data_IF_469781368884
#
_entry.id   IF_469781368884
#
_cell.length_a   1.000
_cell.length_b   1.000
_cell.length_c   1.000
_cell.angle_alpha   90.00
_cell.angle_beta   90.00
_cell.angle_gamma   90.00
#
_symmetry.space_group_name_H-M   'P 1'
#
loop_
_entity.id
_entity.type
_entity.pdbx_description
1 polymer ?
#
# COMPACT_ATOMS: atom_id res chain seq x y z
N UNK A 1 -28.30 -38.44 5.15
CA UNK A 1 -27.02 -37.57 4.61
C UNK A 1 -26.09 -37.14 5.66
N UNK A 2 -26.87 -36.49 6.93
CA UNK A 2 -26.22 -35.98 7.91
C UNK A 2 -25.55 -37.15 9.28
N UNK A 3 -25.40 -38.18 8.49
CA UNK A 3 -24.77 -39.46 9.60
C UNK A 3 -23.86 -40.28 8.99
N UNK A 4 -22.84 -39.70 8.22
CA UNK A 4 -21.58 -40.25 7.30
C UNK A 4 -20.79 -38.99 7.28
N UNK A 5 -19.97 -38.37 8.19
CA UNK A 5 -19.07 -37.43 8.17
C UNK A 5 -18.40 -37.00 6.31
N UNK A 6 -19.08 -37.44 5.57
CA UNK A 6 -18.33 -37.68 4.14
C UNK A 6 -18.65 -36.31 3.68
N UNK A 7 -17.21 -35.25 3.35
CA UNK A 7 -16.64 -34.50 2.72
C UNK A 7 -16.66 -34.87 1.45
N UNK A 8 -17.82 -33.81 0.70
CA UNK A 8 -17.63 -33.92 -0.65
C UNK A 8 -16.11 -33.84 -1.08
N UNK A 9 -15.45 -34.12 -2.28
CA UNK A 9 -14.60 -34.06 -2.61
C UNK A 9 -14.27 -32.65 -3.90
N UNK A 10 -14.04 -31.75 -3.23
CA UNK A 10 -14.15 -30.48 -3.74
C UNK A 10 -13.45 -30.42 -4.95
N UNK A 11 -12.10 -31.34 -5.45
CA UNK A 11 -11.48 -30.79 -6.80
C UNK A 11 -12.27 -31.83 -7.76
N UNK A 12 -13.50 -33.01 -7.70
CA UNK A 12 -13.93 -33.55 -8.45
C UNK A 12 -15.11 -32.82 -8.61
N UNK A 13 -15.30 -31.89 -7.54
CA UNK A 13 -16.51 -31.25 -7.83
C UNK A 13 -16.41 -30.01 -8.72
N UNK A 14 -14.96 -29.23 -8.67
CA UNK A 14 -14.64 -28.00 -9.40
C UNK A 14 -14.31 -28.64 -10.53
N UNK A 15 -13.99 -29.67 -11.19
CA UNK A 15 -13.61 -30.25 -12.26
C UNK A 15 -15.80 -30.52 -13.33
N UNK A 16 -16.33 -30.99 -12.39
CA UNK A 16 -17.41 -30.99 -13.19
C UNK A 16 -18.17 -29.73 -12.93
N UNK A 17 -18.01 -28.49 -12.62
CA UNK A 17 -18.65 -27.31 -12.85
C UNK A 17 -18.29 -25.92 -12.92
N UNK A 18 -16.76 -26.45 -13.75
CA UNK A 18 -15.92 -25.38 -13.95
C UNK A 18 -15.35 -24.45 -13.12
N UNK A 19 -16.00 -24.55 -11.50
CA UNK A 19 -15.34 -23.66 -10.96
C UNK A 19 -14.62 -24.09 -9.72
N UNK A 20 -13.78 -23.82 -9.09
CA UNK A 20 -13.14 -23.85 -7.75
C UNK A 20 -13.95 -22.85 -6.82
N UNK A 21 -14.58 -22.40 -6.82
CA UNK A 21 -15.15 -21.24 -5.67
C UNK A 21 -13.51 -20.82 -5.15
N UNK A 22 -12.33 -20.82 -5.56
CA UNK A 22 -11.61 -20.27 -4.99
C UNK A 22 -10.56 -19.22 -6.30
N UNK A 23 -10.18 -18.00 -5.18
CA UNK A 23 -9.28 -17.13 -5.66
C UNK A 23 -8.05 -16.74 -5.15
N UNK A 24 -7.11 -16.53 -6.02
CA UNK A 24 -5.77 -16.47 -5.62
C UNK A 24 -5.89 -15.01 -4.96
N UNK A 25 -5.15 -14.04 -4.02
CA UNK A 25 -4.44 -13.21 -3.31
C UNK A 25 -2.97 -13.16 -2.88
N UNK A 26 -1.98 -12.71 -4.05
CA UNK A 26 -0.41 -11.91 -4.09
C UNK A 26 -0.07 -10.81 -3.38
N UNK A 27 0.25 -11.20 -2.19
CA UNK A 27 0.88 -9.52 -1.93
C UNK A 27 2.04 -9.64 -1.32
N UNK A 28 3.17 -8.28 -1.33
CA UNK A 28 4.41 -8.65 -1.27
C UNK A 28 4.75 -8.63 -0.08
N UNK A 29 4.01 -8.60 1.43
CA UNK A 29 4.50 -8.16 2.75
C UNK A 29 3.32 -8.44 3.68
N UNK A 30 3.15 -9.37 3.77
CA UNK A 30 1.89 -9.01 5.23
C UNK A 30 2.34 -8.60 6.49
N UNK A 31 3.73 -8.41 6.77
CA UNK A 31 4.27 -7.68 8.04
C UNK A 31 4.04 -5.92 8.02
N UNK A 32 3.81 -5.44 6.75
CA UNK A 32 3.50 -3.92 6.72
C UNK A 32 2.05 -4.13 6.49
N UNK A 33 1.50 -3.31 7.61
CA UNK A 33 0.32 -3.29 8.25
C UNK A 33 -0.95 -2.69 7.05
N UNK A 34 -0.91 -2.28 6.02
CA UNK A 34 -1.36 -1.85 4.81
C UNK A 34 -2.11 -2.85 4.23
N UNK A 35 -1.05 -3.96 4.29
CA UNK A 35 -1.81 -5.18 3.26
C UNK A 35 -2.41 -6.05 4.13
N UNK A 36 -2.31 -6.28 5.40
CA UNK A 36 -3.61 -7.13 6.29
C UNK A 36 -4.99 -6.41 6.34
N UNK A 37 -5.19 -5.30 5.74
CA UNK A 37 -6.22 -4.41 6.35
C UNK A 37 -6.55 -4.51 4.70
N UNK A 38 -6.25 -4.66 3.82
CA UNK A 38 -6.67 -5.02 2.08
C UNK A 38 -7.11 -6.52 2.10
N UNK A 39 -5.86 -7.55 2.43
CA UNK A 39 -6.51 -8.88 2.43
C UNK A 39 -7.35 -8.78 3.39
N UNK A 40 -8.17 -8.42 4.27
CA UNK A 40 -9.32 -8.17 5.15
C UNK A 40 -10.76 -7.79 4.10
N UNK A 41 -10.23 -7.11 3.30
CA UNK A 41 -10.98 -6.07 2.35
C UNK A 41 -11.63 -6.90 1.58
N UNK A 42 -10.86 -7.58 0.56
CA UNK A 42 -10.73 -8.44 0.14
C UNK A 42 -11.20 -9.72 0.32
N UNK A 43 -11.46 -10.42 1.56
CA UNK A 43 -11.86 -12.08 1.79
C UNK A 43 -13.02 -11.54 2.53
N UNK A 44 -13.75 -10.19 3.18
CA UNK A 44 -14.68 -10.01 3.31
C UNK A 44 -16.23 -10.12 2.01
N UNK A 45 -15.48 -9.18 0.85
CA UNK A 45 -16.07 -9.69 -0.43
C UNK A 45 -16.44 -10.88 -0.77
N UNK A 46 -15.03 -11.47 -0.89
CA UNK A 46 -14.92 -13.04 -1.90
C UNK A 46 -16.29 -13.84 -1.01
N UNK A 47 -15.56 -13.84 0.48
CA UNK A 47 -16.86 -14.61 1.34
C UNK A 47 -18.58 -14.36 0.88
N UNK A 48 -18.83 -12.96 0.73
CA UNK A 48 -20.06 -12.87 0.42
C UNK A 48 -21.15 -13.54 -0.91
N UNK A 49 -19.83 -13.84 -2.06
CA UNK A 49 -19.83 -14.49 -3.20
C UNK A 49 -19.48 -15.92 -3.12
N UNK A 50 -19.25 -16.55 -1.85
CA UNK A 50 -18.96 -17.82 -1.57
C UNK A 50 -17.48 -18.17 -2.35
N UNK A 51 -16.88 -17.38 -2.30
CA UNK A 51 -15.18 -17.82 -2.84
C UNK A 51 -14.36 -17.53 -1.39
N UNK A 52 -13.31 -18.78 -1.66
CA UNK A 52 -12.25 -18.60 -0.39
C UNK A 52 -10.97 -18.41 -1.09
N UNK A 53 -10.39 -17.35 -0.25
CA UNK A 53 -9.40 -16.72 -0.44
C UNK A 53 -7.92 -17.82 -0.25
N UNK A 54 -7.08 -17.73 -1.30
CA UNK A 54 -5.55 -18.30 -1.31
C UNK A 54 -4.42 -17.04 -1.26
N UNK A 55 -4.18 -16.84 0.26
CA UNK A 55 -3.15 -15.33 0.57
C UNK A 55 -1.83 -16.03 -0.07
N UNK A 56 -1.17 -15.45 -0.85
CA UNK A 56 0.67 -15.64 -0.59
C UNK A 56 1.32 -14.27 -0.97
N UNK A 57 2.50 -14.82 0.30
CA UNK A 57 2.93 -13.52 0.54
C UNK A 57 4.51 -13.51 -0.28
N UNK A 58 4.81 -12.86 -0.66
CA UNK A 58 5.71 -13.13 -2.16
C UNK A 58 7.39 -12.55 -1.39
N UNK A 59 7.41 -12.01 -0.69
CA UNK A 59 8.64 -11.01 0.13
C UNK A 59 9.24 -10.13 -0.70
N UNK A 60 8.82 -9.79 -1.75
CA UNK A 60 8.96 -8.80 -2.96
C UNK A 60 9.67 -9.17 -3.78
N UNK A 61 9.87 -10.81 -4.00
CA UNK A 61 10.74 -11.59 -4.74
C UNK A 61 9.72 -11.91 -5.34
N UNK A 62 10.47 -11.73 -7.09
CA UNK A 62 9.64 -11.99 -8.86
C UNK A 62 9.43 -13.96 -8.54
N UNK A 63 10.33 -14.32 -8.33
CA UNK A 63 10.60 -15.96 -8.04
C UNK A 63 9.50 -16.36 -7.23
N UNK A 64 9.13 -16.13 -6.04
CA UNK A 64 8.08 -16.84 -4.87
C UNK A 64 7.16 -15.93 -5.77
N UNK A 65 6.85 -15.16 -6.66
CA UNK A 65 5.39 -14.68 -6.96
C UNK A 65 5.20 -15.71 -7.78
N UNK A 66 5.86 -16.39 -9.01
CA UNK A 66 6.69 -16.89 -10.40
C UNK A 66 5.71 -18.49 -9.65
N UNK A 67 6.35 -18.42 -8.26
CA UNK A 67 6.04 -20.30 -7.61
C UNK A 67 4.45 -19.93 -7.17
N UNK A 68 4.29 -19.07 -6.51
CA UNK A 68 2.65 -19.13 -6.00
C UNK A 68 2.07 -19.31 -7.34
N UNK A 69 1.93 -18.51 -8.27
CA UNK A 69 1.00 -18.22 -9.50
C UNK A 69 1.10 -19.69 -10.28
N UNK A 70 2.10 -20.42 -9.77
CA UNK A 70 2.23 -22.16 -10.65
C UNK A 70 1.57 -22.72 -9.85
N UNK A 71 1.91 -22.56 -8.19
CA UNK A 71 0.69 -23.84 -7.44
C UNK A 71 -0.79 -22.73 -7.85
N UNK A 72 -1.30 -21.49 -7.67
CA UNK A 72 -2.71 -21.11 -8.04
C UNK A 72 -3.26 -21.31 -8.79
N UNK A 73 -2.56 -21.85 -10.50
CA UNK A 73 -2.91 -23.08 -11.55
C UNK A 73 -3.31 -24.17 -11.22
N UNK A 74 -1.74 -24.71 -10.57
CA UNK A 74 -2.06 -26.14 -10.46
C UNK A 74 -3.33 -26.46 -9.20
N UNK A 75 -3.99 -25.22 -8.29
CA UNK A 75 -5.05 -25.01 -7.40
C UNK A 75 -6.27 -25.10 -8.49
N UNK A 76 -6.29 -25.06 -10.03
CA UNK A 76 -7.20 -24.49 -10.49
C UNK A 76 -8.39 -23.49 -10.32
N UNK A 77 -7.75 -21.84 -9.74
CA UNK A 77 -8.26 -21.18 -8.84
C UNK A 77 -9.30 -20.27 -9.88
N UNK A 78 -9.94 -19.74 -9.87
CA UNK A 78 -11.03 -18.96 -10.39
C UNK A 78 -10.23 -17.88 -11.03
N UNK A 79 -9.50 -17.13 -10.75
CA UNK A 79 -9.10 -15.68 -10.70
C UNK A 79 -8.03 -15.44 -9.35
N UNK A 80 -7.15 -14.20 -10.23
CA UNK A 80 -6.06 -14.06 -8.61
C UNK A 80 -6.16 -12.58 -8.88
N UNK A 81 -6.05 -11.87 -7.57
CA UNK A 81 -5.89 -10.57 -7.37
C UNK A 81 -4.36 -10.07 -7.18
N UNK A 82 -3.35 -9.46 -7.71
CA UNK A 82 -2.27 -9.20 -7.58
C UNK A 82 -1.62 -8.02 -6.99
N UNK A 83 -1.20 -7.70 -6.23
CA UNK A 83 -0.36 -6.65 -5.55
C UNK A 83 1.09 -6.67 -6.12
N UNK A 84 1.83 -6.54 -7.36
CA UNK A 84 2.69 -6.48 -7.69
C UNK A 84 3.20 -5.63 -8.73
N UNK A 85 4.42 -5.50 -9.03
CA UNK A 85 5.45 -4.09 -9.77
C UNK A 85 6.12 -4.73 -10.42
N UNK A 86 6.66 -6.30 -10.42
CA UNK A 86 7.25 -6.89 -11.32
C UNK A 86 7.36 -7.66 -12.36
N UNK A 87 5.85 -8.11 -12.43
CA UNK A 87 5.74 -9.10 -13.81
C UNK A 87 5.62 -7.75 -15.36
N UNK A 88 6.36 -8.65 -15.82
CA UNK A 88 6.12 -8.20 -17.26
C UNK A 88 5.08 -8.57 -17.79
N UNK A 89 4.19 -7.57 -18.43
CA UNK A 89 2.76 -7.87 -19.04
C UNK A 89 2.96 -9.37 -19.91
N UNK A 90 3.60 -9.88 -20.71
CA UNK A 90 4.02 -11.19 -21.39
C UNK A 90 3.82 -12.47 -20.00
N UNK A 91 4.15 -12.23 -19.02
CA UNK A 91 4.10 -13.00 -18.23
C UNK A 91 3.15 -13.68 -17.12
N UNK A 92 1.95 -12.43 -17.43
CA UNK A 92 0.57 -11.90 -17.47
C UNK A 92 -0.33 -12.97 -18.35
N UNK A 93 -0.16 -13.19 -19.70
CA UNK A 93 -0.25 -13.39 -20.36
C UNK A 93 -0.92 -14.79 -21.01
N UNK A 94 0.66 -15.43 -19.95
CA UNK A 94 0.43 -17.01 -20.32
C UNK A 94 -0.95 -17.41 -18.61
N UNK A 95 -1.93 -16.61 -18.16
CA UNK A 95 -2.47 -17.19 -17.31
C UNK A 95 -3.67 -17.39 -17.53
N UNK A 96 -4.96 -18.36 -18.05
CA UNK A 96 -5.81 -18.74 -18.73
C UNK A 96 -7.01 -17.97 -17.63
N UNK A 97 -6.48 -17.46 -16.52
CA UNK A 97 -7.80 -17.07 -15.64
C UNK A 97 -7.98 -15.56 -15.23
N UNK A 98 -8.98 -14.78 -14.98
CA UNK A 98 -9.10 -13.13 -14.43
C UNK A 98 -7.90 -13.10 -13.78
N UNK A 99 -7.85 -11.87 -13.83
CA UNK A 99 -6.68 -10.96 -13.30
C UNK A 99 -7.30 -9.66 -12.91
N UNK A 100 -6.35 -9.64 -11.81
CA UNK A 100 -6.92 -7.91 -11.59
C UNK A 100 -5.54 -7.12 -10.46
N UNK A 101 -5.22 -6.42 -10.58
CA UNK A 101 -4.21 -5.67 -10.11
C UNK A 101 -4.84 -4.64 -9.35
N UNK A 102 -3.74 -4.76 -7.81
CA UNK A 102 -4.17 -3.53 -6.72
C UNK A 102 -3.35 -3.05 -6.31
N UNK A 103 -3.39 -1.97 -5.93
CA UNK A 103 -2.41 -0.80 -5.64
C UNK A 103 -0.90 -0.62 -6.14
N UNK A 104 -0.64 -1.57 -6.90
CA UNK A 104 0.77 -1.63 -8.12
C UNK A 104 0.44 -1.76 -9.01
N UNK A 105 0.41 -0.84 -10.29
CA UNK A 105 -0.32 -0.93 -11.47
C UNK A 105 0.64 -1.53 -11.99
N UNK A 106 0.15 -2.68 -12.52
CA UNK A 106 0.96 -3.69 -13.88
C UNK A 106 1.54 -2.97 -15.66
N UNK A 107 -0.10 -3.24 -15.54
CA UNK A 107 0.26 -2.74 -17.58
C UNK A 107 -1.63 -2.19 -17.90
N UNK A 108 -2.45 -1.75 -18.79
CA UNK A 108 -3.21 -0.86 -19.44
C UNK A 108 -4.37 -1.84 -19.45
N UNK A 109 -3.85 -2.97 -20.08
CA UNK A 109 -5.01 -4.30 -20.31
C UNK A 109 -5.55 -4.88 -19.22
N UNK A 110 -4.70 -5.07 -17.97
CA UNK A 110 -5.62 -5.32 -16.93
C UNK A 110 -6.47 -4.38 -15.91
N UNK A 111 -7.59 -4.64 -15.49
CA UNK A 111 -8.12 -3.92 -14.67
C UNK A 111 -7.17 -3.47 -13.23
N UNK A 112 -7.52 -2.39 -12.81
CA UNK A 112 -6.30 -1.70 -11.29
C UNK A 112 -7.57 -1.38 -10.42
N UNK A 113 -6.91 -1.39 -9.72
CA UNK A 113 -7.38 -0.47 -8.29
C UNK A 113 -6.47 0.07 -7.75
N UNK A 114 -6.06 1.49 -7.78
CA UNK A 114 -4.82 2.13 -7.02
C UNK A 114 -5.37 3.66 -5.87
N UNK A 115 -4.87 3.67 -5.31
CA UNK A 115 -4.71 5.37 -4.54
C UNK A 115 -3.97 6.39 -5.95
N UNK A 116 -4.43 7.65 -5.31
CA UNK A 116 -3.45 8.63 -6.15
C UNK A 116 -2.58 9.15 -5.02
N UNK A 117 -1.09 8.21 -5.37
CA UNK A 117 0.56 8.28 -4.81
C UNK A 117 0.24 9.74 -4.98
N UNK A 118 0.62 10.26 -5.99
CA UNK A 118 1.23 11.64 -6.31
C UNK A 118 0.58 12.44 -5.49
N UNK A 119 -0.63 12.51 -5.76
CA UNK A 119 -1.33 13.84 -5.54
C UNK A 119 -1.96 13.75 -3.33
N UNK A 120 -1.22 12.84 -3.25
CA UNK A 120 -1.19 12.68 -1.52
C UNK A 120 -0.18 12.87 -1.12
N UNK A 121 0.91 12.95 -2.00
CA UNK A 121 2.38 13.35 -1.28
C UNK A 121 2.76 14.77 -1.72
N UNK A 122 2.09 15.23 -2.82
CA UNK A 122 1.95 16.58 -2.61
C UNK A 122 1.05 17.56 -1.26
N UNK A 123 -0.33 16.49 -0.73
CA UNK A 123 -1.38 16.96 0.08
C UNK A 123 -0.14 17.32 1.73
N UNK A 124 0.70 15.52 1.59
CA UNK A 124 1.62 15.71 2.95
C UNK A 124 2.49 16.88 2.47
N UNK A 125 3.50 17.17 1.69
CA UNK A 125 4.55 17.99 1.50
C UNK A 125 3.63 19.44 1.86
N UNK A 126 2.46 19.88 1.45
CA UNK A 126 2.01 20.83 1.59
C UNK A 126 1.87 21.32 2.49
N UNK A 127 1.05 20.31 3.61
CA UNK A 127 0.72 20.54 4.72
C UNK A 127 1.79 20.74 5.57
N UNK A 128 2.93 20.27 5.52
CA UNK A 128 4.27 20.08 6.11
C UNK A 128 4.15 21.91 6.53
N UNK A 129 4.79 22.17 5.02
CA UNK A 129 4.87 23.43 4.97
C UNK A 129 3.68 24.39 5.15
N UNK A 130 2.56 24.02 5.16
CA UNK A 130 1.68 24.96 5.85
C UNK A 130 1.56 25.17 7.38
N UNK A 131 2.13 24.30 8.21
CA UNK A 131 2.71 24.26 9.33
C UNK A 131 3.47 24.45 9.97
N UNK A 132 4.25 25.51 9.16
CA UNK A 132 5.39 26.09 9.24
C UNK A 132 7.04 25.81 9.31
N UNK A 133 6.92 24.49 8.28
CA UNK A 133 8.08 23.60 8.35
C UNK A 133 8.38 24.15 6.87
N UNK A 134 10.12 24.10 7.02
CA UNK A 134 11.09 24.85 5.85
C UNK A 134 12.18 23.75 5.08
N UNK A 135 12.28 22.75 6.07
CA UNK A 135 13.22 21.86 5.56
C UNK A 135 12.72 20.62 5.57
N UNK A 136 12.22 19.97 5.03
CA UNK A 136 11.25 19.33 4.61
C UNK A 136 11.63 18.01 4.30
N UNK A 137 12.03 16.69 5.01
CA UNK A 137 12.57 15.78 4.51
C UNK A 137 12.11 14.51 4.02
N UNK A 138 11.97 14.15 3.03
CA UNK A 138 10.70 12.63 2.59
C UNK A 138 11.88 11.68 2.79
N UNK A 139 11.42 10.29 3.22
CA UNK A 139 11.70 9.30 4.01
C UNK A 139 11.21 8.32 2.60
N UNK A 140 11.72 7.75 1.73
CA UNK A 140 11.20 7.24 0.34
C UNK A 140 11.50 5.61 0.67
N UNK A 141 10.78 4.58 0.05
CA UNK A 141 10.55 3.76 -0.49
C UNK A 141 11.77 3.15 -1.24
N UNK A 142 11.03 1.87 -1.61
CA UNK A 142 12.15 1.14 -2.51
C UNK A 142 11.78 1.56 -3.99
N UNK A 143 13.25 2.56 -4.63
CA UNK A 143 12.84 2.92 -5.82
C UNK A 143 12.47 1.90 -7.09
N UNK A 144 12.19 0.59 -6.66
CA UNK A 144 11.89 -0.37 -7.81
C UNK A 144 10.51 -0.41 -7.97
N UNK A 145 9.77 0.43 -6.50
CA UNK A 145 8.13 0.12 -6.23
C UNK A 145 7.76 1.49 -6.86
N UNK A 146 6.62 1.44 -7.83
CA UNK A 146 5.98 2.78 -8.53
C UNK A 146 5.02 3.41 -7.43
N UNK A 147 4.54 2.98 -6.61
CA UNK A 147 4.03 3.73 -5.40
C UNK A 147 4.94 4.49 -4.57
N UNK A 148 6.29 3.91 -4.51
CA UNK A 148 7.50 4.81 -3.88
C UNK A 148 8.01 6.12 -4.47
N UNK A 149 7.72 6.08 -5.84
CA UNK A 149 8.45 7.02 -6.73
C UNK A 149 7.65 7.67 -7.53
N UNK A 150 6.09 7.58 -7.17
CA UNK A 150 5.26 8.44 -7.18
C UNK A 150 4.56 9.50 -6.31
N UNK A 151 4.92 8.88 -5.31
CA UNK A 151 5.16 9.52 -3.83
C UNK A 151 6.18 10.69 -3.81
N UNK A 152 7.64 10.28 -4.42
CA UNK A 152 8.59 10.77 -4.09
C UNK A 152 8.22 12.09 -5.43
N UNK A 153 7.74 11.73 -6.30
CA UNK A 153 7.66 12.46 -7.17
C UNK A 153 6.92 13.81 -7.19
N UNK A 154 5.83 13.37 -6.43
CA UNK A 154 4.90 14.34 -5.71
C UNK A 154 5.48 15.34 -4.31
N UNK A 155 6.07 14.93 -3.94
CA UNK A 155 7.01 15.93 -2.61
C UNK A 155 8.09 16.26 -3.87
N UNK A 156 8.64 16.30 -4.45
CA UNK A 156 10.04 17.27 -5.39
C UNK A 156 9.19 17.99 -6.08
N UNK A 157 8.27 17.92 -6.58
CA UNK A 157 6.86 18.61 -7.49
C UNK A 157 6.63 20.13 -6.38
N UNK A 158 6.15 19.52 -5.32
CA UNK A 158 5.16 20.20 -4.34
C UNK A 158 6.48 21.46 -3.61
N UNK A 159 8.02 20.79 -3.57
CA UNK A 159 9.12 21.49 -2.99
C UNK A 159 9.62 22.31 -3.99
N UNK A 160 9.31 22.13 -5.13
CA UNK A 160 9.26 23.19 -6.23
C UNK A 160 8.54 24.08 -6.45
N UNK A 161 7.21 23.99 -6.38
CA UNK A 161 5.95 25.11 -6.59
C UNK A 161 5.95 25.84 -4.68
N UNK A 162 6.23 25.42 -4.10
CA UNK A 162 6.55 26.71 -2.95
C UNK A 162 7.60 26.81 -2.65
N UNK A 163 9.02 26.88 -3.92
CA UNK A 163 10.10 27.67 -3.63
C UNK A 163 11.13 27.26 -2.70
N UNK A 164 10.87 25.97 -2.50
CA UNK A 164 12.05 25.10 -1.66
C UNK A 164 12.53 24.21 -2.53
N UNK A 165 12.74 23.98 -3.85
CA UNK A 165 13.57 22.93 -4.60
C UNK A 165 14.41 22.52 -4.20
N UNK A 166 15.67 23.79 -3.90
CA UNK A 166 16.79 23.50 -3.49
C UNK A 166 16.96 23.05 -1.84
N UNK A 167 15.97 22.75 -1.38
CA UNK A 167 16.45 22.48 -0.08
C UNK A 167 15.76 20.50 -0.01
N UNK A 168 15.78 20.30 -0.92
CA UNK A 168 14.93 19.27 -0.91
C UNK A 168 16.04 17.75 -0.20
N UNK A 169 15.58 17.19 0.88
CA UNK A 169 16.64 15.94 1.24
C UNK A 169 15.60 14.81 1.43
N UNK A 170 16.12 13.38 0.77
CA UNK A 170 15.52 12.12 0.78
C UNK A 170 16.60 11.60 1.63
N UNK A 171 15.91 10.52 2.61
CA UNK A 171 16.37 9.42 3.20
C UNK A 171 15.77 8.16 2.57
N UNK A 172 16.95 7.33 2.84
CA UNK A 172 15.94 5.64 2.00
C UNK A 172 15.68 5.09 3.80
N UNK A 173 14.36 4.63 3.58
CA UNK A 173 13.64 3.93 4.50
C UNK A 173 13.00 2.73 4.09
N UNK A 174 12.63 2.08 2.78
CA UNK A 174 12.62 1.12 2.10
C UNK A 174 11.47 0.36 2.75
N UNK A 175 10.32 1.30 3.13
CA UNK A 175 8.85 0.85 3.90
C UNK A 175 9.32 0.18 5.39
N UNK A 176 10.50 -0.27 5.59
CA UNK A 176 10.35 -0.74 6.73
C UNK A 176 11.00 0.39 8.37
N UNK A 177 9.98 -0.25 9.32
CA UNK A 177 10.07 0.96 10.24
C UNK A 177 12.00 0.83 10.94
N UNK A 178 12.20 -0.04 11.28
CA UNK A 178 13.79 -0.53 11.70
C UNK A 178 14.67 0.44 10.75
N UNK A 179 14.74 0.12 8.98
CA UNK A 179 16.05 1.10 8.72
C UNK A 179 15.64 2.46 8.60
N UNK A 180 14.10 2.95 8.43
CA UNK A 180 13.81 4.11 8.59
C UNK A 180 13.98 5.20 9.91
N UNK A 181 14.19 4.49 11.41
CA UNK A 181 14.55 4.98 12.10
C UNK A 181 16.06 5.21 11.97
N UNK A 182 16.80 3.72 11.69
CA UNK A 182 18.26 3.88 11.96
C UNK A 182 19.11 5.06 10.84
N UNK A 183 18.15 5.29 9.64
CA UNK A 183 18.34 6.10 8.56
C UNK A 183 18.16 7.76 9.02
N UNK A 184 16.81 8.25 9.65
CA UNK A 184 16.65 8.82 10.27
C UNK A 184 17.66 10.12 11.32
N UNK A 185 18.70 8.94 12.35
CA UNK A 185 19.07 9.19 13.75
C UNK A 185 20.37 9.65 12.42
N UNK A 186 20.51 8.84 11.96
CA UNK A 186 22.22 9.41 11.07
C UNK A 186 21.83 10.71 10.40
N UNK A 187 20.83 10.92 9.39
CA UNK A 187 20.37 12.27 8.82
C UNK A 187 20.12 13.47 10.27
N UNK A 188 19.71 13.10 10.95
CA UNK A 188 19.41 14.48 12.04
C UNK A 188 20.72 14.79 12.97
N UNK A 189 22.30 14.11 12.60
CA UNK A 189 23.29 14.49 12.90
C UNK A 189 24.25 15.40 11.88
N UNK A 190 23.43 15.03 10.51
CA UNK A 190 24.54 15.48 9.14
C UNK A 190 23.08 16.80 8.71
N UNK A 191 22.17 17.03 9.59
CA UNK A 191 21.09 17.50 8.12
C UNK A 191 20.28 18.35 9.13
N UNK A 192 20.06 20.05 9.20
CA UNK A 192 18.95 20.20 9.58
C UNK A 192 17.59 20.29 9.12
N UNK A 193 16.15 19.76 9.61
CA UNK A 193 14.94 19.99 9.12
C UNK A 193 14.04 19.86 10.34
N UNK A 194 12.89 20.58 10.04
CA UNK A 194 11.68 20.87 10.76
C UNK A 194 10.51 20.03 9.99
N UNK A 195 10.61 19.44 9.04
CA UNK A 195 9.17 18.18 8.75
C UNK A 195 9.71 17.16 8.35
N UNK A 196 9.17 16.12 8.22
CA UNK A 196 9.49 14.91 7.64
C UNK A 196 8.21 13.91 7.06
N UNK A 197 7.93 14.25 6.01
CA UNK A 197 7.43 13.26 5.10
C UNK A 197 7.45 11.55 4.56
N UNK A 198 7.45 10.99 6.02
CA UNK A 198 7.57 9.25 5.14
C UNK A 198 6.70 8.75 4.25
N UNK A 199 7.53 8.43 3.54
CA UNK A 199 6.38 7.51 2.02
C UNK A 199 5.59 6.38 2.73
N UNK A 200 5.39 5.91 4.24
CA UNK A 200 4.42 5.13 5.01
C UNK A 200 4.94 5.56 5.97
N UNK A 201 3.44 4.98 6.70
CA UNK A 201 3.38 5.28 8.48
C UNK A 201 4.26 4.01 8.69
N UNK A 202 4.08 3.21 8.48
CA UNK A 202 5.66 1.91 8.89
C UNK A 202 7.14 3.32 9.30
N UNK A 203 7.53 3.83 8.03
CA UNK A 203 8.44 4.49 8.42
C UNK A 203 8.12 6.00 9.30
N UNK A 204 7.14 6.25 9.25
CA UNK A 204 6.91 7.53 9.86
C UNK A 204 6.87 7.26 11.88
N UNK A 205 6.62 6.35 12.17
CA UNK A 205 7.01 5.68 13.42
C UNK A 205 7.88 5.56 13.55
N UNK A 206 8.88 4.86 12.36
CA UNK A 206 10.48 4.49 12.89
C UNK A 206 11.11 6.03 12.70
N UNK A 207 10.58 6.98 12.36
CA UNK A 207 11.45 8.60 12.08
C UNK A 207 10.38 8.88 13.59
N UNK A 208 9.12 8.59 14.25
CA UNK A 208 8.93 9.21 15.39
C UNK A 208 9.67 8.78 15.99
N UNK A 209 10.57 7.61 16.24
CA UNK A 209 11.01 7.18 17.31
C UNK A 209 12.61 7.72 17.69
N UNK A 210 13.72 8.20 15.60
CA UNK A 210 14.50 8.63 15.68
C UNK A 210 14.37 9.43 16.89
N UNK A 211 13.45 10.78 16.03
CA UNK A 211 13.52 12.25 16.88
C UNK A 211 13.21 11.91 18.34
N UNK A 212 12.52 11.32 18.90
CA UNK A 212 12.40 10.86 20.35
C UNK A 212 13.70 10.58 20.84
N UNK A 213 14.57 9.71 20.15
CA UNK A 213 15.98 9.28 20.95
C UNK A 213 16.91 10.56 20.73
N UNK A 214 16.89 11.21 19.71
CA UNK A 214 17.71 12.35 19.78
C UNK A 214 17.22 13.28 21.08
N UNK A 215 16.36 12.98 21.63
CA UNK A 215 15.51 13.89 22.81
C UNK A 215 15.06 15.17 22.00
N UNK A 216 14.43 15.27 20.46
CA UNK A 216 13.65 15.82 19.92
C UNK A 216 12.07 15.93 20.14
N UNK A 217 11.23 16.93 20.19
CA UNK A 217 9.99 17.38 20.21
C UNK A 217 9.31 17.42 18.94
N UNK A 218 8.46 16.04 19.01
CA UNK A 218 7.37 15.97 17.70
C UNK A 218 5.96 16.92 18.43
N UNK A 219 5.10 17.63 17.75
CA UNK A 219 5.49 18.10 16.09
C UNK A 219 6.69 19.60 16.45
N UNK A 220 7.05 19.86 17.69
CA UNK A 220 8.14 21.18 17.85
C UNK A 220 9.11 21.81 17.09
N UNK A 221 9.72 20.57 17.27
CA UNK A 221 11.01 20.38 16.73
C UNK A 221 11.02 20.05 15.53
N UNK A 222 10.33 18.99 15.40
CA UNK A 222 10.32 18.01 14.01
C UNK A 222 8.86 17.63 13.60
N UNK A 223 7.85 18.20 13.05
CA UNK A 223 6.65 17.60 12.72
C UNK A 223 6.79 16.69 11.52
N UNK A 224 5.72 15.49 11.86
CA UNK A 224 5.80 14.44 11.02
C UNK A 224 4.29 13.70 10.44
N UNK A 225 4.81 13.82 9.12
CA UNK A 225 3.22 12.88 8.47
C UNK A 225 3.80 11.83 7.90
N UNK A 226 3.38 10.22 7.86
CA UNK A 226 2.72 9.15 7.47
C UNK A 226 2.42 9.27 6.26
N UNK A 227 2.21 8.23 5.90
CA UNK A 227 0.99 7.50 4.63
C UNK A 227 0.20 6.20 4.59
N UNK A 228 -0.79 6.29 3.80
CA UNK A 228 -1.50 5.07 4.65
C UNK A 228 -2.72 5.48 4.77
N UNK A 229 -2.55 5.58 5.76
CA UNK A 229 -3.85 5.73 7.00
C UNK A 229 -3.95 4.59 7.53
N UNK A 230 -3.05 3.84 8.02
CA UNK A 230 -3.27 2.56 9.09
C UNK A 230 -3.43 2.84 10.51
N UNK A 231 -4.41 1.55 10.99
CA UNK A 231 -4.71 2.22 12.46
C UNK A 231 -3.21 2.67 13.71
N UNK A 232 -1.97 2.28 13.02
CA UNK A 232 -0.82 2.13 13.78
C UNK A 232 -0.62 3.56 14.46
N UNK A 233 -1.10 4.67 13.24
CA UNK A 233 -1.15 6.26 13.39
C UNK A 233 -1.21 6.86 14.41
N UNK A 234 -2.53 5.97 15.07
CA UNK A 234 -3.49 6.59 16.23
C UNK A 234 -2.90 5.83 17.83
N UNK A 235 -1.91 4.99 17.40
CA UNK A 235 -1.52 3.86 18.91
C UNK A 235 0.18 4.61 19.33
N UNK A 236 0.68 5.69 18.58
CA UNK A 236 1.79 6.48 19.08
C UNK A 236 1.17 7.54 19.97
N UNK A 237 1.98 8.11 20.57
CA UNK A 237 2.34 9.31 21.33
C UNK A 237 3.34 10.07 20.57
N UNK A 238 3.53 11.33 19.96
CA UNK A 238 1.82 11.95 19.53
C UNK A 238 1.54 10.81 18.48
N UNK A 239 -0.17 11.58 18.36
CA UNK A 239 -0.69 10.55 16.94
C UNK A 239 -0.63 11.13 15.99
N UNK A 240 0.03 10.19 14.70
CA UNK A 240 0.70 10.13 13.77
C UNK A 240 -0.44 11.31 12.82
N UNK A 241 -0.18 11.93 11.88
CA UNK A 241 -1.14 12.69 11.28
C UNK A 241 -0.21 11.75 9.82
N UNK A 242 -1.39 11.79 8.61
CA UNK A 242 -0.92 10.82 7.76
C UNK A 242 -2.02 11.33 6.31
N UNK A 243 -1.93 10.85 5.08
CA UNK A 243 -2.46 10.49 4.00
C UNK A 243 -2.97 9.27 4.26
N UNK A 244 -4.31 9.27 3.93
CA UNK A 244 -5.20 8.01 4.27
C UNK A 244 -5.68 7.60 2.89
N UNK A 245 -4.84 6.23 2.70
CA UNK A 245 -5.15 6.00 1.31
C UNK A 245 -7.03 4.98 1.47
N UNK A 246 -7.76 5.01 1.30
CA UNK A 246 -8.97 3.94 1.09
C UNK A 246 -8.72 2.59 1.06
N UNK A 247 -8.07 1.90 2.08
CA UNK A 247 -7.63 0.63 1.55
C UNK A 247 -9.07 -0.54 1.62
N UNK A 248 -9.83 -0.44 2.51
CA UNK A 248 -10.67 -1.06 2.12
C UNK A 248 -11.32 -0.95 1.15
N UNK A 249 -12.08 0.14 0.16
CA UNK A 249 -12.22 0.65 -0.08
C UNK A 249 -11.94 0.00 -1.89
N UNK A 250 -10.50 0.17 -1.63
CA UNK A 250 -9.59 -0.49 -2.81
C UNK A 250 -9.52 -2.39 -2.86
N UNK A 251 -9.64 -2.77 -1.78
CA UNK A 251 -9.60 -4.27 -2.08
C UNK A 251 -11.23 -4.64 -2.28
N UNK A 252 -12.22 -4.25 -1.52
CA UNK A 252 -13.62 -4.40 -2.05
C UNK A 252 -13.69 -4.76 -3.75
N UNK A 253 -13.54 -2.98 -3.88
CA UNK A 253 -13.56 -2.65 -5.33
C UNK A 253 -12.57 -4.07 -6.02
N UNK A 254 -11.14 -4.11 -6.33
CA UNK A 254 -10.89 -5.00 -6.70
C UNK A 254 -11.52 -6.78 -6.82
N UNK A 255 -11.78 -6.83 -5.70
CA UNK A 255 -12.68 -8.46 -5.54
C UNK A 255 -13.54 -8.58 -5.89
N UNK A 256 -14.63 -7.57 -6.11
CA UNK A 256 -15.97 -7.03 -6.94
C UNK A 256 -15.13 -7.37 -8.72
N UNK A 257 -14.63 -6.27 -9.08
CA UNK A 257 -13.95 -6.41 -10.73
C UNK A 257 -14.00 -8.03 -10.73
N UNK A 258 -12.54 -8.44 -9.90
CA UNK A 258 -12.45 -10.03 -10.18
C UNK A 258 -13.73 -10.42 -10.69
N UNK A 259 -14.40 -10.98 -9.48
CA UNK A 259 -15.95 -11.53 -9.61
C UNK A 259 -16.72 -11.45 -11.24
N UNK A 260 -17.19 -9.86 -11.38
CA UNK A 260 -17.38 -9.56 -12.36
C UNK A 260 -16.84 -10.57 -13.81
N UNK A 261 -15.63 -10.02 -13.53
CA UNK A 261 -14.64 -10.86 -14.80
C UNK A 261 -14.96 -12.92 -14.88
N UNK A 262 -14.68 -13.56 -13.77
CA UNK A 262 -14.97 -14.82 -13.20
C UNK A 262 -16.71 -15.58 -14.13
N UNK A 263 -17.06 -14.25 -13.48
CA UNK A 263 -19.33 -14.24 -13.91
C UNK A 263 -18.96 -13.66 -15.54
N UNK A 264 -17.87 -13.60 -16.44
CA UNK A 264 -18.21 -13.31 -18.09
C UNK A 264 -19.33 -12.02 -18.42
N UNK A 265 -19.45 -10.93 -17.44
CA UNK A 265 -20.08 -9.64 -17.13
C UNK A 265 -18.92 -8.60 -17.56
N UNK A 266 -19.46 -7.27 -18.63
CA UNK A 266 -18.63 -6.33 -18.72
C UNK A 266 -17.85 -5.39 -17.64
N UNK A 267 -17.07 -4.76 -17.97
CA UNK A 267 -16.67 -3.69 -17.11
C UNK A 267 -16.93 -2.47 -17.71
N UNK A 268 -16.93 -1.41 -16.45
CA UNK A 268 -17.41 -0.56 -17.32
C UNK A 268 -16.51 0.94 -17.58
N UNK A 269 -15.39 0.52 -16.64
CA UNK A 269 -13.76 0.87 -16.14
C UNK A 269 -13.14 -0.12 -15.97
N UNK A 270 -11.84 -0.07 -16.61
CA UNK A 270 -10.72 -1.10 -16.33
C UNK A 270 -9.69 0.10 -14.72
N UNK A 271 -9.58 0.76 -15.18
CA UNK A 271 -8.70 1.31 -14.19
C UNK A 271 -9.22 2.23 -13.08
N UNK A 272 -9.30 2.26 -11.62
CA UNK A 272 -9.79 2.87 -11.14
C UNK A 272 -8.57 3.31 -10.24
N UNK A 273 -8.27 4.97 -9.83
CA UNK A 273 -7.74 5.68 -9.21
C UNK A 273 -8.87 6.39 -7.95
N UNK A 274 -8.36 5.77 -6.87
CA UNK A 274 -8.99 6.29 -5.80
C UNK A 274 -8.36 7.55 -4.97
N UNK A 275 -8.99 9.03 -4.39
CA UNK A 275 -8.94 9.90 -3.77
C UNK A 275 -8.02 9.66 -2.79
N UNK A 276 -7.06 9.94 -2.26
CA UNK A 276 -6.62 10.25 -0.95
C UNK A 276 -6.98 11.53 0.00
N UNK A 277 -7.07 10.96 1.17
CA UNK A 277 -7.67 11.95 2.17
C UNK A 277 -6.25 12.48 3.38
N UNK A 278 -6.16 13.82 3.63
CA UNK A 278 -4.75 14.28 4.87
C UNK A 278 -5.80 13.66 5.83
N UNK A 279 -5.20 13.50 6.86
CA UNK A 279 -5.56 13.30 8.06
C UNK A 279 -4.95 13.95 9.52
N UNK A 280 -5.25 14.93 9.69
CA UNK A 280 -4.19 15.87 10.31
C UNK A 280 -4.55 15.53 12.23
N UNK A 281 -3.31 14.73 12.48
CA UNK A 281 -3.21 14.70 14.12
C UNK A 281 -2.16 15.61 14.86
N UNK A 282 -1.68 14.99 16.00
CA UNK A 282 -0.90 15.72 17.00
C UNK A 282 0.60 15.94 16.03
N UNK A 283 0.84 14.96 15.48
CA UNK A 283 2.44 14.81 15.59
C UNK A 283 2.41 16.47 14.11
N UNK A 284 1.30 16.94 13.73
CA UNK A 284 1.91 18.28 12.79
C UNK A 284 1.25 19.06 13.63
N UNK A 285 0.37 18.85 14.58
CA UNK A 285 -0.29 20.49 15.49
C UNK A 285 0.62 20.99 15.90
N UNK A 286 1.35 22.15 15.94
CA UNK A 286 2.20 23.03 16.33
C UNK A 286 1.18 23.92 17.22
N UNK A 287 2.01 24.43 18.85
CA UNK A 287 0.89 25.15 19.08
C UNK A 287 1.38 26.47 18.91
N UNK A 288 0.25 27.22 18.16
CA UNK A 288 0.61 28.66 17.96
C UNK A 288 0.41 29.40 16.69
N UNK A 289 -0.25 28.60 15.96
CA UNK A 289 -0.29 29.26 14.19
C UNK A 289 -2.00 29.13 13.93
N UNK A 290 -2.84 29.53 15.07
CA UNK A 290 -3.94 29.85 15.12
C UNK A 290 -4.33 31.72 15.35
#
# INVERSE_FOLDING_TARGET
MKELNYKPNEVARALFKKTSKTVGLIVPDITNPFFPELVRAVEDVMNIYDYTVILCNSDEKVEKEREYIEVLKQKYVDGVILTTNQFAPEEVEEWDVPIVVLDRPLHERYPSVVADNYEGARLATRHLYEVGCRRIAHIQGPNHVVNAMERFRGYQDEMRALGLGDRQLVIQGNYQLKQAKEAVMAALAEHDMDGIFAGNDAMAVGALKAVQQCGLRVPDDIAIIGYDGIPLTEMTTPELSTVSQPIYEMGAMAARILIKQIEGKPLEKLHYQLPVQLVVRQSTSRRGLT
#
